data_IF_621309159479
#
_entry.id   IF_621309159479
#
_cell.length_a   1.000
_cell.length_b   1.000
_cell.length_c   1.000
_cell.angle_alpha   90.00
_cell.angle_beta   90.00
_cell.angle_gamma   90.00
#
_symmetry.space_group_name_H-M   'P 1'
#
loop_
_entity.id
_entity.type
_entity.pdbx_description
1 polymer ?
#
# COMPACT_ATOMS: atom_id res chain seq x y z
N UNK A 1 -33.71 31.37 32.59
CA UNK A 1 -33.94 29.78 31.73
C UNK A 1 -33.17 29.67 30.79
N UNK A 2 -33.96 31.07 30.01
CA UNK A 2 -33.32 31.04 28.69
C UNK A 2 -31.71 31.49 28.47
N UNK A 3 -31.04 32.10 29.31
CA UNK A 3 -29.85 31.94 29.35
C UNK A 3 -29.21 30.78 29.18
N UNK A 4 -29.16 30.32 30.42
CA UNK A 4 -28.69 28.83 30.29
C UNK A 4 -28.97 27.59 29.22
N UNK A 5 -30.06 27.84 28.63
CA UNK A 5 -30.55 27.14 27.37
C UNK A 5 -29.47 27.92 26.13
N UNK A 6 -29.16 29.25 26.53
CA UNK A 6 -28.21 29.32 25.22
C UNK A 6 -26.35 28.98 24.92
N UNK A 7 -26.55 29.20 26.59
CA UNK A 7 -25.04 28.77 26.98
C UNK A 7 -25.04 27.11 26.68
N UNK A 8 -25.54 26.40 27.19
CA UNK A 8 -26.01 24.94 26.99
C UNK A 8 -25.66 24.92 25.20
N UNK A 9 -26.59 25.01 24.76
CA UNK A 9 -26.56 25.03 23.02
C UNK A 9 -25.38 25.47 22.35
N UNK A 10 -24.66 26.66 23.40
CA UNK A 10 -23.51 27.23 22.23
C UNK A 10 -21.93 25.99 22.54
N UNK A 11 -22.27 25.65 23.89
CA UNK A 11 -21.10 24.73 24.52
C UNK A 11 -21.18 23.23 23.73
N UNK A 12 -22.56 22.81 23.30
CA UNK A 12 -22.51 21.74 22.51
C UNK A 12 -22.13 21.42 21.28
N UNK A 13 -22.49 23.10 20.93
CA UNK A 13 -21.68 23.27 18.98
C UNK A 13 -20.19 22.73 19.36
N UNK A 14 -20.29 24.05 19.93
CA UNK A 14 -18.12 24.09 20.25
C UNK A 14 -17.57 22.42 20.10
N UNK A 15 -18.55 21.53 20.73
CA UNK A 15 -17.77 20.09 20.90
C UNK A 15 -18.03 19.35 19.80
N UNK A 16 -19.05 19.91 18.76
CA UNK A 16 -19.25 19.24 17.08
C UNK A 16 -17.46 19.86 16.73
N UNK A 17 -17.17 20.74 16.15
CA UNK A 17 -16.14 21.28 15.91
C UNK A 17 -14.65 20.39 15.61
N UNK A 18 -14.66 20.28 16.95
CA UNK A 18 -13.57 19.65 17.41
C UNK A 18 -12.76 18.58 16.65
N UNK A 19 -13.77 17.77 15.89
CA UNK A 19 -13.71 16.12 15.45
C UNK A 19 -13.20 16.13 14.27
N UNK A 20 -13.18 17.43 13.39
CA UNK A 20 -13.00 17.26 12.01
C UNK A 20 -11.30 17.55 11.80
N UNK A 21 -10.23 16.17 12.07
CA UNK A 21 -9.32 15.83 12.39
C UNK A 21 -9.09 15.40 10.46
N UNK A 22 -9.07 16.05 9.37
CA UNK A 22 -8.45 15.66 7.93
C UNK A 22 -7.26 15.43 8.29
N UNK A 23 -7.19 13.77 8.94
CA UNK A 23 -5.54 13.26 8.80
C UNK A 23 -5.41 12.73 7.48
N UNK A 24 -5.08 13.42 6.24
CA UNK A 24 -4.49 12.94 5.32
C UNK A 24 -3.06 12.79 5.57
N UNK A 25 -2.82 11.96 5.76
CA UNK A 25 -1.32 11.55 6.18
C UNK A 25 -0.43 11.86 4.87
N UNK A 26 0.36 12.88 4.94
CA UNK A 26 1.08 13.01 3.99
C UNK A 26 2.12 11.87 3.80
N UNK A 27 2.32 11.71 2.46
CA UNK A 27 3.07 10.13 1.99
C UNK A 27 4.10 10.82 2.97
N UNK A 28 4.97 9.28 2.41
CA UNK A 28 6.85 9.77 2.50
C UNK A 28 7.20 10.44 1.53
N UNK A 29 8.06 11.32 1.55
CA UNK A 29 9.49 11.97 1.17
C UNK A 29 10.91 11.43 0.66
N UNK A 30 11.10 12.04 -0.15
CA UNK A 30 12.74 11.33 -0.45
C UNK A 30 13.45 11.68 0.30
N UNK A 31 14.04 10.90 1.07
CA UNK A 31 15.03 10.85 2.22
C UNK A 31 14.37 10.74 3.95
N UNK A 32 12.93 10.23 3.47
CA UNK A 32 12.29 10.00 4.35
C UNK A 32 12.93 8.32 5.25
N UNK A 33 12.31 7.90 6.40
CA UNK A 33 12.73 6.51 6.55
C UNK A 33 11.54 5.76 6.20
N UNK A 34 11.01 4.64 6.02
CA UNK A 34 10.14 4.09 5.71
C UNK A 34 9.87 3.44 6.88
N UNK A 35 8.44 2.86 7.46
CA UNK A 35 8.40 2.32 8.41
C UNK A 35 8.04 1.18 7.99
N UNK A 36 8.75 -0.19 8.88
CA UNK A 36 7.67 -1.61 8.75
C UNK A 36 6.11 -1.62 8.87
N UNK A 37 6.37 -2.70 7.69
CA UNK A 37 5.02 -3.29 7.62
C UNK A 37 5.08 -4.36 7.30
N UNK A 38 3.97 -5.53 8.07
CA UNK A 38 3.71 -6.73 7.66
C UNK A 38 2.57 -6.71 6.60
N UNK A 39 2.73 -7.83 5.63
CA UNK A 39 1.45 -8.35 4.62
C UNK A 39 1.19 -9.46 4.99
N UNK A 40 0.36 -10.14 4.27
CA UNK A 40 -0.21 -11.40 4.28
C UNK A 40 0.07 -11.67 2.83
N UNK A 41 0.88 -12.62 2.29
CA UNK A 41 1.23 -13.15 0.84
C UNK A 41 -0.18 -13.91 0.38
N UNK A 42 -0.32 -14.40 -0.60
CA UNK A 42 -1.55 -15.26 -1.00
C UNK A 42 -1.37 -16.54 -0.73
N UNK A 43 -0.10 -16.84 -0.65
CA UNK A 43 0.38 -18.37 -0.27
C UNK A 43 0.27 -18.28 1.49
N UNK A 44 -0.16 -17.36 1.61
CA UNK A 44 -0.69 -17.72 3.38
C UNK A 44 0.54 -17.20 4.09
N UNK A 45 1.77 -17.16 3.21
CA UNK A 45 3.45 -16.65 4.37
C UNK A 45 3.44 -14.86 4.50
N UNK A 46 3.77 -14.94 5.38
CA UNK A 46 3.79 -13.41 5.58
C UNK A 46 5.35 -12.50 5.25
N UNK A 47 5.21 -11.64 4.66
CA UNK A 47 6.38 -10.28 4.55
C UNK A 47 6.52 -9.17 5.07
N UNK A 48 7.62 -9.03 5.57
CA UNK A 48 8.11 -7.86 6.40
C UNK A 48 8.71 -6.97 5.72
N UNK A 49 8.85 -5.75 5.32
CA UNK A 49 9.87 -4.78 4.84
C UNK A 49 11.23 -5.29 5.68
N UNK A 50 11.59 -5.49 6.84
CA UNK A 50 12.10 -5.28 7.82
C UNK A 50 13.10 -7.13 7.85
N UNK A 51 11.96 -7.91 7.40
CA UNK A 51 12.80 -9.55 7.51
C UNK A 51 12.88 -9.82 5.33
N UNK A 52 12.93 -8.79 4.44
CA UNK A 52 13.66 -8.55 3.37
C UNK A 52 15.18 -8.77 3.44
N UNK A 53 15.97 -8.89 3.90
CA UNK A 53 17.25 -9.12 3.58
C UNK A 53 17.98 -7.85 2.88
N UNK A 54 17.47 -7.39 2.05
CA UNK A 54 17.57 -6.71 0.94
C UNK A 54 18.46 -5.50 1.31
N UNK A 55 19.49 -5.13 -0.22
CA UNK A 55 20.35 -3.85 -0.10
C UNK A 55 19.09 -2.99 -0.57
N UNK A 56 18.57 -3.00 -1.65
CA UNK A 56 17.59 -2.44 -1.76
C UNK A 56 16.24 -2.69 -1.88
N UNK A 57 14.62 -2.25 -1.60
CA UNK A 57 13.56 -2.64 -1.77
C UNK A 57 12.98 -1.91 -3.29
N UNK A 58 12.41 -2.19 -3.75
CA UNK A 58 12.04 -1.42 -4.81
C UNK A 58 10.20 -2.41 -4.68
N UNK A 59 9.41 -1.03 -4.12
CA UNK A 59 7.58 -1.33 -3.77
C UNK A 59 7.28 -0.68 -5.32
N UNK A 60 6.14 -1.63 -5.62
CA UNK A 60 5.51 -1.10 -6.86
C UNK A 60 3.94 -1.61 -6.87
N UNK A 61 2.98 -0.61 -6.51
CA UNK A 61 1.66 -0.88 -6.21
C UNK A 61 1.34 -1.25 -7.92
N UNK A 62 0.68 -2.12 -7.99
CA UNK A 62 0.33 -2.54 -9.43
C UNK A 62 -1.28 -3.42 -8.81
N UNK A 63 -2.76 -3.55 -9.60
CA UNK A 63 -3.58 -4.02 -9.89
C UNK A 63 -3.94 -5.12 -11.31
N UNK A 64 -4.59 -6.12 -11.28
CA UNK A 64 -4.61 -6.93 -12.10
C UNK A 64 -5.46 -6.33 -13.56
N UNK A 65 -6.30 -5.89 -12.75
CA UNK A 65 -7.55 -5.24 -13.48
C UNK A 65 -7.21 -3.80 -14.38
N UNK A 66 -6.41 -3.51 -13.73
CA UNK A 66 -5.99 -2.27 -14.32
C UNK A 66 -5.46 -1.70 -15.59
N UNK A 67 -6.29 -1.48 -16.77
CA UNK A 67 -5.93 -0.91 -18.08
C UNK A 67 -4.64 -0.08 -18.32
N UNK A 68 -4.07 0.58 -17.45
CA UNK A 68 -3.12 1.56 -17.38
C UNK A 68 -1.93 0.93 -16.86
N UNK A 69 -2.08 -0.17 -16.25
CA UNK A 69 -0.95 -0.80 -15.68
C UNK A 69 -0.41 -2.19 -16.67
N UNK A 70 -1.38 -2.83 -17.23
CA UNK A 70 -1.11 -4.34 -18.08
C UNK A 70 -0.16 -3.79 -19.18
N UNK A 71 -0.67 -2.57 -19.83
CA UNK A 71 0.61 -2.40 -20.89
C UNK A 71 2.56 -2.10 -20.46
N UNK A 72 2.07 -1.85 -19.38
CA UNK A 72 3.41 -1.97 -18.31
C UNK A 72 4.55 -3.08 -18.42
N UNK A 73 3.32 -4.28 -18.03
CA UNK A 73 3.75 -5.42 -17.13
C UNK A 73 5.08 -5.74 -17.97
N UNK A 74 5.40 -6.00 -19.06
CA UNK A 74 6.32 -6.61 -19.92
C UNK A 74 7.46 -6.12 -19.15
N UNK A 75 7.27 -4.27 -19.54
CA UNK A 75 8.31 -3.57 -18.30
C UNK A 75 9.11 -3.61 -17.51
N UNK A 76 7.89 -4.11 -16.53
CA UNK A 76 8.17 -4.34 -15.09
C UNK A 76 8.94 -5.53 -14.71
N UNK A 77 8.94 -6.59 -15.55
CA UNK A 77 9.19 -8.17 -16.08
C UNK A 77 10.26 -7.85 -16.09
N UNK A 78 10.86 -7.10 -17.63
CA UNK A 78 12.01 -6.88 -17.94
C UNK A 78 13.10 -6.48 -16.92
N UNK A 79 12.80 -5.44 -16.10
CA UNK A 79 13.01 -4.41 -15.14
C UNK A 79 13.79 -5.53 -13.66
N UNK A 80 12.55 -6.33 -13.88
CA UNK A 80 12.85 -7.17 -12.46
C UNK A 80 13.88 -8.11 -12.77
N UNK A 81 13.62 -8.74 -13.93
CA UNK A 81 15.07 -9.95 -14.85
C UNK A 81 16.85 -9.00 -14.68
N UNK A 82 16.31 -8.15 -15.11
CA UNK A 82 18.05 -7.28 -15.12
C UNK A 82 18.18 -6.82 -13.73
N UNK A 83 17.38 -6.98 -12.75
CA UNK A 83 17.90 -6.02 -11.74
C UNK A 83 18.07 -7.47 -10.37
N UNK A 84 17.01 -8.79 -10.80
CA UNK A 84 17.14 -9.68 -9.51
C UNK A 84 18.45 -9.30 -9.09
N UNK A 85 18.85 -10.43 -10.47
CA UNK A 85 20.73 -10.89 -9.79
C UNK A 85 21.36 -10.01 -8.92
N UNK A 86 20.92 -8.58 -9.15
CA UNK A 86 22.00 -7.40 -9.21
C UNK A 86 22.18 -7.17 -7.16
N UNK A 87 20.80 -7.48 -6.85
CA UNK A 87 20.97 -7.14 -5.24
C UNK A 87 19.81 -7.58 -4.62
N UNK A 88 18.82 -8.59 -4.79
CA UNK A 88 17.50 -8.98 -3.84
C UNK A 88 16.61 -7.74 -4.08
N UNK A 89 15.79 -7.97 -5.45
CA UNK A 89 14.56 -7.00 -4.77
C UNK A 89 13.22 -7.44 -4.85
N UNK A 90 12.46 -7.30 -3.98
CA UNK A 90 11.32 -7.41 -4.03
C UNK A 90 10.30 -6.65 -4.86
N UNK A 91 9.44 -7.37 -5.52
CA UNK A 91 8.50 -6.47 -6.53
C UNK A 91 7.13 -6.78 -6.33
N UNK A 92 6.02 -5.76 -6.10
CA UNK A 92 4.88 -5.89 -6.27
C UNK A 92 3.96 -5.89 -5.01
N UNK A 93 2.48 -4.89 -4.62
CA UNK A 93 1.93 -5.18 -3.93
C UNK A 93 0.51 -4.82 -5.03
N UNK A 94 -0.26 -6.09 -5.11
CA UNK A 94 -1.54 -5.50 -5.59
C UNK A 94 -2.45 -4.51 -4.50
N UNK A 95 -2.85 -3.45 -4.90
CA UNK A 95 -3.77 -2.61 -4.44
C UNK A 95 -5.31 -2.64 -4.07
N UNK A 96 -5.40 -3.18 -5.12
CA UNK A 96 -6.85 -3.44 -4.85
C UNK A 96 -7.23 -4.88 -4.24
N UNK A 97 -8.19 -4.39 -2.90
CA UNK A 97 -9.00 -5.19 -2.42
C UNK A 97 -10.61 -6.46 -3.03
N UNK A 98 -10.39 -5.76 -3.96
CA UNK A 98 -12.04 -6.16 -4.64
C UNK A 98 -11.47 -7.11 -5.98
N UNK A 99 -9.93 -7.66 -6.27
CA UNK A 99 -9.84 -8.85 -7.50
C UNK A 99 -9.81 -10.12 -6.38
N UNK A 100 -10.49 -10.90 -7.31
CA UNK A 100 -10.12 -12.45 -6.34
C UNK A 100 -8.81 -13.25 -6.44
N UNK A 101 -8.45 -13.51 -5.31
CA UNK A 101 -7.09 -14.05 -4.41
C UNK A 101 -6.66 -14.95 -5.86
N UNK A 102 -7.08 -15.58 -6.47
CA UNK A 102 -7.15 -16.73 -7.36
C UNK A 102 -6.42 -15.80 -8.61
N UNK A 103 -7.43 -14.96 -9.18
CA UNK A 103 -6.81 -14.29 -10.28
C UNK A 103 -5.39 -13.58 -10.14
N UNK A 104 -5.31 -12.79 -8.47
CA UNK A 104 -3.53 -12.22 -8.10
C UNK A 104 -3.16 -12.99 -8.00
N UNK A 105 -2.89 -14.37 -7.57
CA UNK A 105 -1.85 -15.40 -7.33
C UNK A 105 -1.53 -16.26 -9.13
N UNK A 106 -2.40 -16.15 -9.98
CA UNK A 106 -2.18 -17.01 -11.26
C UNK A 106 -1.13 -15.49 -12.21
N UNK A 107 -1.85 -14.17 -12.26
CA UNK A 107 -0.96 -13.02 -12.53
C UNK A 107 0.32 -13.32 -11.69
N UNK A 108 0.42 -13.19 -10.47
CA UNK A 108 1.65 -13.72 -9.91
C UNK A 108 2.99 -14.37 -10.00
N UNK A 109 2.09 -15.59 -10.32
CA UNK A 109 3.40 -16.45 -11.02
C UNK A 109 3.39 -16.82 -12.46
N UNK A 110 2.53 -15.97 -13.41
CA UNK A 110 3.08 -15.84 -14.70
C UNK A 110 3.41 -15.26 -14.93
N UNK A 111 3.61 -13.66 -14.39
CA UNK A 111 4.10 -12.88 -14.59
C UNK A 111 5.04 -12.18 -13.92
N UNK A 112 5.13 -12.44 -12.48
CA UNK A 112 6.45 -11.34 -11.68
C UNK A 112 7.25 -12.46 -10.68
N UNK A 113 8.03 -12.93 -11.00
CA UNK A 113 8.58 -14.03 -9.76
C UNK A 113 8.74 -13.18 -8.41
N UNK A 114 8.50 -13.72 -7.78
CA UNK A 114 8.81 -13.87 -6.16
C UNK A 114 7.86 -12.83 -5.00
N UNK A 115 6.71 -11.74 -5.34
CA UNK A 115 6.45 -11.05 -4.38
C UNK A 115 5.35 -10.08 -4.86
N UNK A 116 4.57 -10.63 -5.54
CA UNK A 116 3.14 -9.74 -5.82
C UNK A 116 2.44 -10.56 -4.32
N UNK A 117 2.51 -9.38 -3.56
CA UNK A 117 1.12 -9.24 -2.07
C UNK A 117 -0.52 -9.08 -2.99
#
# INVERSE_FOLDING_TARGET
MFQKILFTLAFLLTISISVYSNDRSEGYKVGDKVSDFVIDNYDGSQYSLSNSGAKATVIIFVSTECPFVQPYTDRLISLNNEFWFKRNYDLGINSNKTEPTEEVMNHAKEKITTSLF
#
